data_IF_151610964202
#
_entry.id   IF_151610964202
#
_cell.length_a   1.000
_cell.length_b   1.000
_cell.length_c   1.000
_cell.angle_alpha   90.00
_cell.angle_beta   90.00
_cell.angle_gamma   90.00
#
_symmetry.space_group_name_H-M   'P 1'
#
loop_
_entity.id
_entity.type
_entity.pdbx_description
1 polymer ?
#
# COMPACT_ATOMS: atom_id res chain seq x y z
N UNK A 1 17.21 0.86 -3.97
CA UNK A 1 16.56 1.57 -3.11
C UNK A 1 16.38 0.47 -2.31
N UNK A 2 15.88 0.19 -1.00
CA UNK A 2 15.23 -0.43 -0.18
C UNK A 2 13.44 -0.70 -0.48
N UNK A 3 13.08 -1.74 -0.02
CA UNK A 3 11.59 -1.63 -0.18
C UNK A 3 11.05 -1.07 1.48
N UNK A 4 11.70 -1.10 2.03
CA UNK A 4 11.50 0.09 3.44
C UNK A 4 12.25 1.35 2.98
N UNK A 5 13.19 1.50 2.36
CA UNK A 5 13.38 3.13 2.28
C UNK A 5 12.07 3.65 1.17
N UNK A 6 11.88 2.89 0.54
CA UNK A 6 10.84 3.76 -1.08
C UNK A 6 9.79 3.20 0.00
N UNK A 7 8.77 2.78 0.78
CA UNK A 7 7.83 2.50 1.82
C UNK A 7 8.28 4.39 2.58
N UNK A 8 8.74 4.19 3.05
CA UNK A 8 9.37 5.78 3.74
C UNK A 8 9.14 6.67 2.55
N UNK A 9 9.67 6.75 1.87
CA UNK A 9 9.46 8.03 0.74
C UNK A 9 8.22 7.98 0.66
N UNK A 10 7.17 6.68 0.62
CA UNK A 10 5.97 7.07 0.05
C UNK A 10 4.90 7.62 1.33
N UNK A 11 5.31 6.93 2.49
CA UNK A 11 4.55 8.10 3.63
C UNK A 11 4.69 9.18 3.61
N UNK A 12 6.28 9.87 3.55
CA UNK A 12 6.65 10.65 3.93
C UNK A 12 5.79 11.98 2.81
N UNK A 13 6.02 11.30 1.42
CA UNK A 13 5.40 12.05 0.58
C UNK A 13 3.72 12.12 0.32
N UNK A 14 3.07 11.28 0.85
CA UNK A 14 1.55 11.14 1.51
C UNK A 14 1.15 12.09 2.14
N UNK A 15 2.12 11.89 3.45
CA UNK A 15 1.38 13.21 4.24
C UNK A 15 2.08 14.38 4.11
N UNK A 16 2.31 14.68 2.80
CA UNK A 16 2.72 16.04 2.65
C UNK A 16 1.56 16.46 1.99
N UNK A 17 1.55 15.74 0.78
CA UNK A 17 -0.15 15.99 0.20
C UNK A 17 -1.42 15.85 1.20
N UNK A 18 -1.27 15.44 2.36
CA UNK A 18 -2.46 16.12 3.31
C UNK A 18 -2.98 14.55 3.61
N UNK A 19 -2.61 13.34 3.28
CA UNK A 19 -2.77 12.54 3.51
C UNK A 19 -2.86 11.78 5.18
N UNK A 20 -3.75 11.06 5.74
CA UNK A 20 -3.33 10.41 7.09
C UNK A 20 -3.26 9.15 6.74
N UNK A 21 -1.24 8.50 6.93
CA UNK A 21 -0.83 7.16 6.81
C UNK A 21 -0.53 6.21 7.62
N UNK A 22 -1.02 4.90 7.45
CA UNK A 22 -0.81 4.14 8.18
C UNK A 22 -0.23 2.93 7.69
N UNK A 23 0.92 2.07 8.57
CA UNK A 23 1.24 1.04 8.15
C UNK A 23 0.48 0.05 8.65
N UNK A 24 0.35 -1.32 7.76
CA UNK A 24 -0.31 -2.24 8.29
C UNK A 24 0.24 -3.22 8.65
N UNK A 25 1.11 -3.57 9.81
CA UNK A 25 1.71 -4.29 10.28
C UNK A 25 1.39 -5.60 10.54
N UNK A 26 0.40 -5.95 11.70
CA UNK A 26 -0.30 -7.26 11.88
C UNK A 26 -1.92 -6.83 11.86
N UNK A 27 -2.26 -7.39 11.17
CA UNK A 27 -3.85 -7.60 10.70
C UNK A 27 -4.73 -8.51 10.80
N UNK A 28 -5.35 -9.10 11.04
CA UNK A 28 -6.54 -11.04 10.84
C UNK A 28 -6.74 -11.04 9.41
N UNK A 29 -6.25 -10.37 8.41
CA UNK A 29 -6.34 -10.81 7.27
C UNK A 29 -4.98 -10.59 6.78
N UNK A 30 -4.02 -11.93 6.36
CA UNK A 30 -3.00 -11.81 5.85
C UNK A 30 -2.85 -11.32 4.23
N UNK A 31 -1.40 -10.73 3.81
CA UNK A 31 -1.12 -10.18 2.59
C UNK A 31 -2.04 -8.98 2.12
N UNK A 32 -2.78 -8.51 3.38
CA UNK A 32 -3.21 -6.61 3.07
C UNK A 32 -1.97 -6.33 2.58
N UNK A 33 -2.39 -4.75 1.84
CA UNK A 33 -1.21 -4.00 1.44
C UNK A 33 -0.81 -3.25 2.41
N UNK A 34 0.84 -3.05 2.00
CA UNK A 34 1.51 -2.50 3.40
C UNK A 34 1.01 -1.00 3.82
N UNK A 35 0.47 0.06 3.07
CA UNK A 35 0.07 0.89 3.80
C UNK A 35 -1.35 1.40 3.70
N UNK A 36 -2.10 2.10 4.27
CA UNK A 36 -3.36 2.68 3.76
C UNK A 36 -3.24 4.29 3.87
N UNK A 37 -3.79 4.89 2.99
CA UNK A 37 -3.70 6.58 2.73
C UNK A 37 -5.15 6.92 2.73
N UNK A 38 -5.07 7.64 4.11
CA UNK A 38 -6.77 8.19 4.44
C UNK A 38 -6.77 9.77 4.37
N UNK A 39 -8.13 10.03 3.75
CA UNK A 39 -8.38 11.85 3.61
C UNK A 39 -9.84 11.79 3.90
N UNK A 40 -10.40 12.58 4.29
CA UNK A 40 -12.00 12.38 4.84
C UNK A 40 -13.17 11.51 3.76
N UNK A 41 -12.86 11.70 2.50
CA UNK A 41 -13.65 11.15 1.39
C UNK A 41 -13.09 10.31 0.53
N UNK A 42 -11.70 9.94 0.98
CA UNK A 42 -10.79 9.28 0.14
C UNK A 42 -10.29 8.21 0.90
N UNK A 43 -10.00 6.79 -0.10
CA UNK A 43 -8.88 5.78 1.18
C UNK A 43 -8.30 5.16 -0.87
N UNK A 44 -7.04 5.17 -0.01
CA UNK A 44 -6.38 3.74 -1.16
C UNK A 44 -4.58 3.18 -0.45
N UNK A 45 -5.23 2.21 -0.78
CA UNK A 45 -4.45 1.19 -0.09
C UNK A 45 -2.70 1.57 -1.30
N UNK A 46 -1.76 0.72 -0.30
CA UNK A 46 -0.10 1.00 -1.64
C UNK A 46 0.25 -0.14 -1.17
N UNK A 47 0.78 -1.13 -1.64
CA UNK A 47 1.45 -2.38 -1.73
C UNK A 47 2.79 -1.77 -2.34
N UNK A 48 3.71 -2.02 -1.31
CA UNK A 48 5.39 -1.90 -1.94
C UNK A 48 6.07 -2.82 -2.15
N UNK A 49 6.82 -2.51 -3.54
CA UNK A 49 7.62 -3.84 -3.82
C UNK A 49 8.98 -3.01 -4.29
N UNK A 50 10.51 -3.85 -3.62
CA UNK A 50 11.78 -3.35 -4.49
C UNK A 50 11.11 -3.48 -5.92
N UNK A 51 12.08 -3.06 -6.64
CA UNK A 51 12.89 -2.82 -8.31
C UNK A 51 12.41 -4.33 -8.63
N UNK A 52 12.97 -5.80 -8.48
CA UNK A 52 12.28 -6.94 -8.56
C UNK A 52 11.39 -7.50 -7.63
N UNK A 53 10.89 -7.07 -6.98
CA UNK A 53 10.24 -7.85 -5.79
C UNK A 53 8.57 -8.43 -6.51
N UNK A 54 8.27 -9.46 -6.21
CA UNK A 54 6.84 -9.66 -6.81
C UNK A 54 5.60 -9.77 -5.72
N UNK A 55 4.42 -9.91 -6.15
CA UNK A 55 3.79 -10.26 -5.56
C UNK A 55 3.46 -11.46 -4.70
N UNK A 56 3.22 -11.83 -3.89
CA UNK A 56 2.71 -13.29 -3.53
C UNK A 56 1.07 -13.33 -3.74
N UNK A 57 1.18 -14.98 -3.99
CA UNK A 57 -0.71 -14.73 -5.09
C UNK A 57 -1.48 -14.52 -3.95
N UNK A 58 -1.38 -14.70 -1.94
CA UNK A 58 -1.63 -14.28 -1.37
C UNK A 58 -2.55 -12.64 -1.40
N UNK A 59 -1.16 -11.96 -1.49
CA UNK A 59 -1.63 -10.37 -1.54
C UNK A 59 -2.28 -9.99 -3.13
N UNK A 60 -2.24 -10.75 -4.29
CA UNK A 60 -2.77 -10.64 -5.60
C UNK A 60 -4.15 -10.81 -5.17
N UNK A 61 -4.75 -11.89 -4.36
CA UNK A 61 -6.00 -11.93 -4.08
C UNK A 61 -6.80 -10.76 -2.97
N UNK A 62 -5.69 -10.44 -2.34
CA UNK A 62 -5.92 -9.11 -0.96
C UNK A 62 -6.10 -7.78 -2.11
N UNK A 63 -5.44 -7.51 -2.99
CA UNK A 63 -5.26 -6.17 -4.36
C UNK A 63 -6.87 -6.75 -4.94
N UNK A 64 -7.10 -7.41 -5.71
CA UNK A 64 -8.58 -7.87 -6.33
C UNK A 64 -9.59 -7.81 -5.47
N UNK A 65 -9.58 -8.52 -4.21
CA UNK A 65 -10.78 -8.14 -3.11
C UNK A 65 -10.88 -6.83 -2.52
N UNK A 66 -9.82 -6.20 -2.65
CA UNK A 66 -10.24 -4.52 -2.02
C UNK A 66 -10.85 -3.78 -3.32
N UNK A 67 -10.33 -3.88 -4.62
CA UNK A 67 -10.98 -3.45 -5.50
C UNK A 67 -12.15 -3.59 -6.44
N UNK A 68 -12.71 -4.95 -5.88
CA UNK A 68 -14.16 -5.34 -5.80
C UNK A 68 -15.01 -4.92 -4.96
N UNK A 69 -14.13 -4.31 -3.70
CA UNK A 69 -15.12 -3.36 -2.84
C UNK A 69 -15.14 -2.30 -3.25
N UNK A 70 -14.70 -1.36 -3.93
CA UNK A 70 -14.77 -0.28 -4.59
C UNK A 70 -13.54 0.66 -3.86
N UNK A 71 -12.29 0.55 -3.16
CA UNK A 71 -10.92 0.76 -3.21
C UNK A 71 -10.07 1.37 -4.34
N UNK A 72 -9.17 1.86 -4.03
CA UNK A 72 -8.38 1.75 -4.45
C UNK A 72 -6.82 1.41 -3.91
N UNK A 73 -6.29 0.78 -5.02
CA UNK A 73 -5.31 -0.42 -4.71
C UNK A 73 -4.11 0.15 -5.87
N UNK A 74 -2.65 0.49 -5.27
CA UNK A 74 -1.51 0.37 -6.25
C UNK A 74 -0.28 -0.36 -5.87
N UNK A 75 0.13 -0.63 -6.54
CA UNK A 75 1.36 -1.42 -6.36
C UNK A 75 2.61 -0.91 -6.86
N UNK A 76 2.98 -0.31 -5.68
CA UNK A 76 4.22 1.01 -6.17
C UNK A 76 6.18 0.36 -6.17
N UNK A 77 6.39 0.51 -7.10
CA UNK A 77 8.01 0.38 -7.14
C UNK A 77 8.91 1.72 -7.51
N UNK A 78 10.21 1.87 -6.85
CA UNK A 78 10.79 2.68 -6.77
C UNK A 78 11.28 2.09 -8.57
N UNK A 79 11.46 3.25 -9.50
CA UNK A 79 12.11 3.61 -10.43
C UNK A 79 13.52 3.63 -10.57
#
# INVERSE_FOLDING_TARGET
MTEAQYQKKLIDRHEKEGWTVIKLIMCNKAGLPDLICMKPDEVKFIEVKGPKGRLSEVQKYRIEELKEAGFDVEVMRPC
#
